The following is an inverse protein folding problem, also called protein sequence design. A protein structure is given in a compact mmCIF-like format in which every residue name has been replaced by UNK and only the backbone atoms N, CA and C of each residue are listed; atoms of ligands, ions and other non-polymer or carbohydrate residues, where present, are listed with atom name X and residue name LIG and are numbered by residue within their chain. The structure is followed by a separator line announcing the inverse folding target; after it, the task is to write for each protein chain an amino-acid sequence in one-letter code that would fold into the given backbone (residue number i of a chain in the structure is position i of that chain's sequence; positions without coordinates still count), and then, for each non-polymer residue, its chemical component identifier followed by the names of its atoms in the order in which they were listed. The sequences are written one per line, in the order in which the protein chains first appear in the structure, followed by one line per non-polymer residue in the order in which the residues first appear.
data_IF_825047397937
#
_entry.id   IF_825047397937
#
_cell.length_a   1.000
_cell.length_b   1.000
_cell.length_c   1.000
_cell.angle_alpha   90.00
_cell.angle_beta   90.00
_cell.angle_gamma   90.00
#
_symmetry.space_group_name_H-M   'P 1'
#
loop_
_entity.id
_entity.type
_entity.pdbx_description
1 polymer ?
#
# COMPACT_ATOMS: atom_id res chain seq x y z
N UNK A 1 17.53 -24.28 25.67
CA UNK A 1 16.92 -22.71 25.27
C UNK A 1 16.91 -21.70 24.67
N UNK A 2 16.45 -21.72 23.14
CA UNK A 2 16.74 -21.03 22.46
C UNK A 2 16.06 -19.49 22.09
N UNK A 3 16.65 -18.19 22.05
CA UNK A 3 15.88 -17.01 21.86
C UNK A 3 16.32 -16.08 20.92
N UNK A 4 15.20 -15.50 20.17
CA UNK A 4 15.41 -14.75 18.78
C UNK A 4 15.35 -13.31 19.46
N UNK A 5 16.05 -12.31 19.07
CA UNK A 5 16.19 -11.16 19.55
C UNK A 5 16.64 -10.62 18.42
N UNK A 6 15.76 -9.53 18.49
CA UNK A 6 15.60 -8.51 17.08
C UNK A 6 15.78 -7.13 17.87
N UNK A 7 16.72 -6.06 17.16
CA UNK A 7 16.92 -4.76 17.18
C UNK A 7 16.14 -3.86 16.20
N UNK A 8 15.85 -3.19 16.54
CA UNK A 8 15.07 -2.22 15.95
C UNK A 8 15.72 -0.73 15.63
N UNK A 9 15.91 -0.03 14.44
CA UNK A 9 16.19 1.08 14.03
C UNK A 9 15.78 2.31 15.06
N UNK A 10 15.74 3.08 15.90
CA UNK A 10 15.40 4.15 16.07
C UNK A 10 14.56 5.03 15.57
N UNK A 11 15.30 5.61 14.49
CA UNK A 11 15.52 6.58 13.13
C UNK A 11 14.59 6.65 12.46
N UNK A 12 14.33 5.09 11.86
CA UNK A 12 13.14 4.91 11.19
C UNK A 12 11.53 4.34 12.01
N UNK A 13 11.61 4.10 13.02
CA UNK A 13 10.55 3.75 14.36
C UNK A 13 9.70 5.21 14.50
N UNK A 14 10.97 6.69 14.39
CA UNK A 14 10.59 7.77 14.71
C UNK A 14 9.51 8.80 13.41
N UNK A 15 10.39 7.95 11.95
CA UNK A 15 10.04 8.79 10.83
C UNK A 15 8.81 8.08 10.38
N UNK A 16 8.41 6.43 10.78
CA UNK A 16 7.02 5.77 10.47
C UNK A 16 6.24 6.23 11.60
N UNK A 17 6.48 7.01 12.85
CA UNK A 17 5.54 7.29 13.63
C UNK A 17 4.91 5.66 14.34
N UNK A 18 5.67 4.66 14.33
CA UNK A 18 5.59 3.37 14.75
C UNK A 18 5.81 3.09 16.75
N UNK A 19 4.75 2.85 17.51
CA UNK A 19 5.11 2.59 18.59
C UNK A 19 5.46 0.64 19.03
N UNK A 20 6.24 0.45 19.83
CA UNK A 20 6.57 -0.84 20.49
C UNK A 20 5.35 -1.85 20.60
N UNK A 21 4.52 -1.35 21.02
CA UNK A 21 3.16 -1.48 21.34
C UNK A 21 2.64 -2.35 20.15
N UNK A 22 2.30 -0.98 19.17
CA UNK A 22 1.79 -1.37 18.26
C UNK A 22 2.56 -3.04 17.20
N UNK A 23 3.71 -2.93 16.97
CA UNK A 23 4.60 -3.73 16.64
C UNK A 23 4.72 -4.97 17.41
N UNK A 24 4.09 -5.01 18.69
CA UNK A 24 4.11 -6.50 19.49
C UNK A 24 2.59 -6.90 19.40
N UNK A 25 1.56 -6.28 19.18
CA UNK A 25 0.40 -6.23 18.83
C UNK A 25 0.05 -7.08 17.34
N UNK A 26 1.22 -6.40 16.70
CA UNK A 26 0.59 -7.13 15.08
C UNK A 26 1.43 -8.69 15.02
N UNK A 27 2.59 -8.50 16.00
CA UNK A 27 3.25 -9.79 16.08
C UNK A 27 2.61 -10.97 16.21
N UNK A 28 1.61 -10.85 17.58
CA UNK A 28 0.92 -11.59 18.51
C UNK A 28 0.22 -11.91 16.92
N UNK A 29 -0.72 -11.16 16.71
CA UNK A 29 -1.30 -11.26 15.41
C UNK A 29 -1.18 -12.03 14.29
N UNK A 30 0.22 -11.99 14.33
CA UNK A 30 0.24 -13.09 13.11
C UNK A 30 0.98 -14.28 13.20
N UNK A 31 1.77 -14.49 14.50
CA UNK A 31 2.00 -15.89 14.98
C UNK A 31 1.25 -16.22 15.69
N UNK A 32 -0.20 -15.48 16.68
CA UNK A 32 -1.16 -16.47 17.02
C UNK A 32 -0.39 -16.51 18.70
N UNK A 33 -0.78 -17.20 19.90
CA UNK A 33 -0.31 -17.91 21.28
C UNK A 33 0.99 -18.53 21.40
N UNK A 34 1.35 -19.30 20.33
CA UNK A 34 2.79 -19.60 20.40
C UNK A 34 4.06 -18.90 20.56
N UNK A 35 4.12 -17.75 20.18
CA UNK A 35 5.04 -17.01 20.58
C UNK A 35 5.07 -15.74 21.94
N UNK A 36 6.10 -15.87 22.85
CA UNK A 36 6.18 -14.90 24.12
C UNK A 36 6.71 -13.60 23.19
N UNK A 37 6.07 -12.86 23.49
CA UNK A 37 6.92 -11.34 22.73
C UNK A 37 7.34 -11.01 23.96
N UNK A 38 8.42 -10.35 24.14
CA UNK A 38 8.80 -9.52 25.35
C UNK A 38 9.32 -8.34 24.45
N UNK A 39 8.92 -7.01 24.45
CA UNK A 39 9.53 -5.70 24.31
C UNK A 39 10.39 -5.24 25.31
N UNK A 40 11.29 -3.95 25.03
CA UNK A 40 11.64 -2.61 25.60
C UNK A 40 11.06 -1.31 25.90
N UNK A 41 10.74 -0.80 26.46
CA UNK A 41 10.31 0.16 26.64
C UNK A 41 10.58 1.50 25.28
N UNK A 42 10.19 2.18 24.41
CA UNK A 42 9.77 3.47 23.52
C UNK A 42 11.49 3.69 24.36
N UNK A 43 11.48 4.57 25.62
CA UNK A 43 12.37 5.30 25.89
C UNK A 43 13.60 4.32 26.34
N UNK A 44 13.94 3.43 26.04
CA UNK A 44 15.37 2.59 26.31
C UNK A 44 16.16 3.06 25.08
N UNK A 45 17.43 2.74 25.78
CA UNK A 45 18.34 2.83 24.88
C UNK A 45 18.40 2.50 23.58
N UNK A 46 18.18 1.03 23.60
CA UNK A 46 18.22 0.10 22.42
C UNK A 46 16.93 -0.40 22.55
N UNK A 47 15.98 -0.02 21.38
CA UNK A 47 14.84 -1.05 20.92
C UNK A 47 14.91 -2.37 21.12
N UNK A 48 14.37 -3.58 21.81
CA UNK A 48 14.70 -4.45 21.19
C UNK A 48 13.56 -5.59 21.69
N UNK A 49 13.12 -6.47 21.13
CA UNK A 49 12.13 -7.55 21.24
C UNK A 49 12.89 -9.02 21.21
N UNK A 50 12.58 -9.57 21.90
CA UNK A 50 12.85 -10.75 22.52
C UNK A 50 11.66 -11.70 22.60
N UNK A 51 11.70 -13.13 21.54
CA UNK A 51 10.95 -13.99 21.08
C UNK A 51 11.00 -15.58 21.40
N UNK A 52 10.44 -15.77 22.32
CA UNK A 52 10.32 -17.30 22.72
C UNK A 52 9.38 -18.11 22.32
N UNK A 53 9.67 -19.07 21.67
CA UNK A 53 8.65 -20.49 21.63
C UNK A 53 7.67 -20.76 22.75
N UNK A 54 6.52 -20.50 22.90
CA UNK A 54 5.62 -20.92 24.28
C UNK A 54 5.93 -22.58 24.11
N UNK A 55 6.03 -22.86 24.75
CA UNK A 55 6.20 -24.24 25.37
C UNK A 55 4.63 -24.57 25.48
N UNK A 56 3.65 -24.81 24.71
CA UNK A 56 2.40 -25.63 25.21
C UNK A 56 2.94 -27.04 25.55
N UNK A 57 2.89 -27.19 27.18
CA UNK A 57 3.06 -28.66 28.34
C UNK A 57 1.77 -29.17 27.32
N UNK A 58 2.01 -29.81 26.25
CA UNK A 58 0.59 -30.86 26.00
C UNK A 58 1.16 -32.01 26.08
N UNK A 59 0.73 -32.61 27.24
CA UNK A 59 1.02 -33.87 28.34
C UNK A 59 0.10 -34.81 27.53
N UNK A 60 -0.23 -34.31 26.29
CA UNK A 60 -1.57 -35.58 25.53
C UNK A 60 -1.24 -35.77 23.93
N UNK A 61 0.23 -36.15 24.04
CA UNK A 61 -0.02 -37.21 22.46
C UNK A 61 1.29 -38.34 22.49
N UNK A 62 1.27 -38.92 23.46
CA UNK A 62 1.99 -40.08 23.47
C UNK A 62 1.24 -40.58 21.89
N UNK A 63 1.59 -40.28 20.70
CA UNK A 63 1.74 -40.81 19.09
C UNK A 63 2.05 -40.53 18.47
N UNK A 64 3.05 -40.73 17.17
CA UNK A 64 3.11 -40.04 16.05
C UNK A 64 4.77 -39.03 16.30
N UNK A 65 5.68 -39.87 16.16
CA UNK A 65 6.83 -39.02 15.54
C UNK A 65 6.98 -38.98 13.73
N UNK A 66 6.14 -37.94 13.57
CA UNK A 66 7.07 -36.60 12.66
C UNK A 66 7.57 -35.48 12.97
N UNK A 67 8.77 -35.77 12.43
CA UNK A 67 9.65 -34.34 12.69
C UNK A 67 8.84 -33.14 13.53
N UNK A 68 9.11 -33.60 14.88
CA UNK A 68 9.00 -31.72 15.57
C UNK A 68 10.82 -31.16 15.18
N UNK A 69 10.13 -30.18 13.77
CA UNK A 69 11.16 -29.47 13.22
C UNK A 69 12.03 -28.62 14.42
N UNK A 70 13.12 -29.25 14.08
CA UNK A 70 14.33 -28.65 15.40
C UNK A 70 14.16 -27.25 15.53
N UNK A 71 13.89 -26.72 16.97
CA UNK A 71 13.62 -25.52 17.06
C UNK A 71 14.41 -24.52 16.65
N UNK A 72 15.55 -24.99 16.32
CA UNK A 72 16.25 -23.57 15.54
C UNK A 72 15.82 -23.78 13.99
N UNK A 73 15.76 -24.76 13.62
CA UNK A 73 15.08 -24.52 11.93
C UNK A 73 13.52 -23.51 11.92
N UNK A 74 12.94 -23.97 13.03
CA UNK A 74 11.27 -23.11 13.33
C UNK A 74 11.98 -21.80 13.81
N UNK A 75 13.17 -21.07 14.42
CA UNK A 75 13.22 -19.79 14.76
C UNK A 75 13.92 -19.07 13.58
N UNK A 76 14.48 -19.75 12.61
CA UNK A 76 15.13 -18.93 11.04
C UNK A 76 13.73 -19.20 9.99
N UNK A 77 12.38 -20.26 10.52
CA UNK A 77 11.60 -19.72 9.94
C UNK A 77 10.76 -18.52 9.80
N UNK A 78 10.50 -18.52 11.50
CA UNK A 78 10.01 -17.53 11.98
C UNK A 78 10.92 -15.88 11.28
N UNK A 79 11.94 -16.18 11.59
CA UNK A 79 12.59 -14.67 11.22
C UNK A 79 12.21 -14.23 9.68
N UNK A 80 12.65 -15.42 8.61
CA UNK A 80 12.24 -15.23 7.51
C UNK A 80 10.87 -14.91 6.86
N UNK A 81 9.84 -15.06 7.93
CA UNK A 81 8.19 -15.15 7.63
C UNK A 81 7.83 -13.28 7.94
N UNK A 82 8.69 -13.39 9.56
CA UNK A 82 8.13 -12.33 9.58
C UNK A 82 8.90 -10.64 9.16
N UNK A 83 10.15 -10.96 8.57
CA UNK A 83 11.08 -10.37 7.85
C UNK A 83 10.12 -9.94 6.32
N UNK A 84 9.34 -11.24 5.84
CA UNK A 84 9.14 -10.81 4.11
C UNK A 84 7.83 -10.49 4.47
N UNK A 85 6.83 -10.90 5.03
CA UNK A 85 5.33 -11.30 5.23
C UNK A 85 4.41 -10.03 6.13
N UNK A 86 4.98 -10.12 6.98
CA UNK A 86 4.61 -9.06 8.45
C UNK A 86 4.31 -7.78 8.07
N UNK A 87 3.34 -7.23 7.47
CA UNK A 87 3.27 -5.85 7.66
C UNK A 87 2.90 -5.49 8.65
N UNK A 88 2.96 -4.33 9.01
CA UNK A 88 3.24 -3.75 10.22
C UNK A 88 2.15 -2.64 10.05
N UNK A 89 2.53 -1.70 8.91
CA UNK A 89 1.07 -0.61 8.33
C UNK A 89 1.17 -0.47 7.01
N UNK A 90 0.15 -0.14 6.31
CA UNK A 90 0.02 0.56 5.17
C UNK A 90 -0.81 -1.28 4.14
N UNK A 91 -0.74 -0.54 2.77
CA UNK A 91 -1.08 -1.43 2.21
C UNK A 91 -0.05 -2.47 1.14
N UNK A 92 -0.14 -3.62 1.28
CA UNK A 92 1.07 -4.39 1.35
C UNK A 92 1.46 -4.19 -0.66
N UNK A 93 0.39 -3.74 -1.64
CA UNK A 93 0.48 -3.70 -3.19
C UNK A 93 1.33 -2.45 -3.45
N UNK A 94 1.47 -1.36 -1.81
CA UNK A 94 2.16 -0.23 -2.65
C UNK A 94 2.82 -0.04 -1.98
N UNK A 95 4.60 -0.25 -2.57
CA UNK A 95 5.93 -0.13 -2.52
C UNK A 95 6.12 1.21 -1.72
N UNK A 96 5.71 2.51 -2.32
CA UNK A 96 6.62 3.42 -1.86
C UNK A 96 5.39 4.78 -1.87
N UNK A 97 5.22 5.67 -1.28
CA UNK A 97 4.44 6.76 -1.63
C UNK A 97 5.27 8.11 -1.54
N UNK A 98 5.54 9.15 -2.16
CA UNK A 98 5.43 10.07 -2.46
C UNK A 98 4.98 11.51 -2.37
N UNK A 99 5.08 12.37 -1.90
CA UNK A 99 4.41 13.90 -0.96
C UNK A 99 5.40 14.63 -1.69
N UNK A 100 4.08 15.25 -2.95
CA UNK A 100 4.66 16.39 -3.43
C UNK A 100 3.69 17.61 -3.37
N UNK A 101 4.29 19.08 -3.55
CA UNK A 101 3.27 19.60 -4.08
C UNK A 101 3.16 20.47 -5.66
N UNK A 102 2.59 19.89 -6.21
CA UNK A 102 2.30 20.54 -7.62
C UNK A 102 2.49 21.45 -8.27
N UNK A 103 3.51 21.91 -9.08
CA UNK A 103 3.84 23.14 -9.63
C UNK A 103 2.65 23.62 -10.69
N UNK A 104 2.77 22.25 -11.27
CA UNK A 104 1.69 22.53 -12.86
C UNK A 104 0.72 23.01 -12.73
N UNK A 105 -0.44 23.56 -13.79
CA UNK A 105 -1.83 24.07 -13.37
C UNK A 105 -2.63 23.26 -12.94
N UNK A 106 -2.63 22.05 -14.22
CA UNK A 106 -3.14 20.86 -14.48
C UNK A 106 -3.46 19.87 -13.09
N UNK A 107 -2.69 20.12 -12.04
CA UNK A 107 -3.19 19.13 -11.17
C UNK A 107 -3.26 20.15 -9.87
N UNK A 108 -3.39 21.25 -9.69
CA UNK A 108 -4.25 22.43 -9.09
C UNK A 108 -5.55 22.42 -8.56
N UNK A 109 -6.07 22.22 -7.32
CA UNK A 109 -7.18 22.73 -7.25
C UNK A 109 -8.05 24.10 -7.83
N UNK A 110 -8.98 23.69 -8.68
CA UNK A 110 -8.97 25.18 -9.24
C UNK A 110 -10.72 25.20 -8.57
N UNK A 111 -10.73 26.49 -7.70
CA UNK A 111 -12.19 27.14 -6.82
C UNK A 111 -12.38 28.24 -7.43
N UNK A 112 -13.65 28.40 -7.96
CA UNK A 112 -14.57 29.89 -7.58
C UNK A 112 -14.79 30.66 -6.49
N UNK A 113 -13.89 31.75 -6.60
CA UNK A 113 -14.09 32.65 -5.19
C UNK A 113 -15.22 33.56 -5.55
N UNK A 114 -16.24 33.48 -4.18
CA UNK A 114 -17.39 34.51 -4.10
C UNK A 114 -17.45 35.79 -4.81
N UNK A 115 -16.35 36.50 -5.17
CA UNK A 115 -16.12 37.10 -6.35
C UNK A 115 -16.49 36.63 -7.85
N UNK A 116 -16.76 35.35 -7.92
CA UNK A 116 -17.01 35.17 -9.26
C UNK A 116 -15.51 34.76 -10.04
N UNK A 117 -14.72 34.59 -9.44
CA UNK A 117 -12.58 34.56 -9.78
C UNK A 117 -12.53 33.11 -10.14
N UNK A 118 -11.70 32.52 -10.80
CA UNK A 118 -11.21 31.60 -10.75
C UNK A 118 -9.82 31.32 -9.72
N UNK A 119 -9.36 30.64 -9.19
CA UNK A 119 -8.08 30.96 -7.83
C UNK A 119 -7.98 29.08 -8.15
N UNK A 120 -6.61 28.77 -8.48
CA UNK A 120 -5.52 27.62 -8.42
C UNK A 120 -4.94 27.80 -6.99
N UNK A 121 -5.62 26.58 -6.32
CA UNK A 121 -5.01 26.53 -4.97
C UNK A 121 -4.05 24.87 -5.06
N UNK A 122 -2.45 25.29 -4.92
CA UNK A 122 -1.44 24.31 -4.77
C UNK A 122 -1.73 23.36 -3.25
N UNK A 123 -2.03 22.37 -3.79
CA UNK A 123 -2.86 21.39 -2.43
C UNK A 123 -1.32 19.87 -2.17
N UNK A 124 -1.15 19.44 -1.11
CA UNK A 124 -0.12 18.37 -1.15
C UNK A 124 -0.68 17.37 -1.59
N UNK A 125 -0.05 16.64 -2.82
CA UNK A 125 -0.59 15.81 -3.37
C UNK A 125 0.14 14.39 -2.83
N UNK A 126 -0.34 12.98 -2.83
CA UNK A 126 0.54 11.70 -3.15
C UNK A 126 0.72 11.05 -4.02
N UNK A 127 1.75 10.63 -4.63
CA UNK A 127 2.09 9.31 -5.48
C UNK A 127 1.90 8.45 -5.29
N UNK A 128 1.65 7.21 -5.45
CA UNK A 128 2.01 6.24 -5.13
C UNK A 128 2.52 5.04 -6.11
N UNK A 129 3.68 4.19 -5.71
CA UNK A 129 4.03 3.52 -6.51
C UNK A 129 3.46 1.74 -6.22
N UNK A 130 2.60 0.92 -6.92
CA UNK A 130 2.10 0.50 -6.83
C UNK A 130 0.06 0.47 -7.38
N UNK A 131 -0.51 -0.69 -7.43
CA UNK A 131 -1.92 -0.63 -7.66
C UNK A 131 -2.73 -1.10 -6.63
N UNK A 132 -3.43 -0.10 -5.80
CA UNK A 132 -4.80 -0.95 -4.80
C UNK A 132 -5.62 0.30 -4.61
N UNK A 133 -6.12 0.53 -5.45
CA UNK A 133 -7.49 2.16 -5.68
C UNK A 133 -8.03 1.29 -5.56
N UNK A 134 -9.01 0.28 -5.27
CA UNK A 134 -10.10 -0.11 -4.41
C UNK A 134 -9.75 0.01 -2.43
N UNK A 135 -8.50 0.02 -2.17
CA UNK A 135 -8.09 0.00 -0.68
C UNK A 135 -8.28 1.38 -0.29
N UNK A 136 -7.36 2.21 -1.24
CA UNK A 136 -7.01 3.65 -1.33
C UNK A 136 -7.97 4.45 -1.68
N UNK A 137 -9.49 4.34 -2.06
CA UNK A 137 -10.74 4.90 -1.84
C UNK A 137 -11.33 4.95 -0.71
N UNK A 138 -11.05 3.45 0.00
CA UNK A 138 -11.48 3.59 1.42
C UNK A 138 -10.88 4.12 2.53
N UNK A 139 -10.24 4.38 2.22
CA UNK A 139 -9.62 5.31 3.27
C UNK A 139 -9.63 6.67 3.53
N UNK A 140 -9.73 6.39 5.02
CA UNK A 140 -10.08 8.03 5.89
C UNK A 140 -9.02 9.25 5.38
N UNK A 141 -9.81 10.29 4.82
CA UNK A 141 -9.20 11.35 4.75
C UNK A 141 -8.56 11.51 2.66
N UNK A 142 -8.73 10.35 2.17
CA UNK A 142 -8.74 10.33 0.81
C UNK A 142 -9.73 10.83 0.09
N UNK A 143 -9.64 11.41 -1.07
CA UNK A 143 -10.63 12.25 -1.97
C UNK A 143 -11.00 11.25 -2.91
N UNK A 144 -12.13 10.47 -2.38
CA UNK A 144 -12.32 9.25 -4.10
C UNK A 144 -12.60 10.23 -5.50
N UNK A 145 -13.30 11.43 -5.35
CA UNK A 145 -13.73 12.27 -6.53
C UNK A 145 -12.60 12.59 -7.68
N UNK A 146 -11.21 13.19 -7.17
CA UNK A 146 -10.32 13.15 -7.35
C UNK A 146 -9.05 12.06 -7.71
N UNK A 147 -9.23 10.89 -7.18
CA UNK A 147 -8.07 10.01 -7.32
C UNK A 147 -7.97 9.26 -8.31
N UNK A 148 -7.01 9.41 -8.84
CA UNK A 148 -6.74 8.37 -10.26
C UNK A 148 -5.84 7.40 -10.38
N UNK A 149 -5.92 6.52 -11.05
CA UNK A 149 -4.80 5.73 -11.21
C UNK A 149 -4.66 5.34 -12.48
N UNK A 150 -2.95 5.12 -13.00
CA UNK A 150 -2.68 4.79 -14.35
C UNK A 150 -2.57 3.62 -14.67
N UNK A 151 -3.55 2.26 -13.91
CA UNK A 151 -3.80 1.18 -14.72
C UNK A 151 -5.37 0.69 -14.56
N UNK A 152 -5.15 0.48 -16.58
CA UNK A 152 -6.06 0.42 -16.82
C UNK A 152 -7.05 -0.53 -16.39
N UNK A 153 -6.45 -1.67 -15.97
CA UNK A 153 -7.13 -2.83 -15.58
C UNK A 153 -8.04 -2.95 -14.09
N UNK A 154 -7.18 -2.31 -13.45
CA UNK A 154 -7.71 -1.84 -12.26
C UNK A 154 -8.70 -0.69 -11.86
N UNK A 155 -8.90 0.39 -13.01
CA UNK A 155 -9.93 0.68 -13.26
C UNK A 155 -11.12 0.19 -13.52
N UNK A 156 -10.90 -0.63 -14.66
CA UNK A 156 -11.53 -1.52 -15.11
C UNK A 156 -12.72 -2.88 -14.18
N UNK A 157 -12.12 -2.99 -13.17
CA UNK A 157 -12.24 -3.85 -11.93
C UNK A 157 -13.11 -2.97 -10.82
N UNK A 158 -12.14 -1.64 -10.59
CA UNK A 158 -12.90 -1.02 -9.56
C UNK A 158 -13.96 0.08 -9.95
N UNK A 159 -14.08 0.62 -10.96
CA UNK A 159 -15.29 1.81 -11.61
C UNK A 159 -15.47 1.59 -12.64
N UNK A 160 -15.44 0.21 -13.60
CA UNK A 160 -16.09 -0.26 -15.11
C UNK A 160 -15.57 0.70 -15.80
N UNK A 161 -16.20 -0.02 -17.40
CA UNK A 161 -15.95 0.29 -18.68
C UNK A 161 -15.84 1.68 -18.82
N UNK A 162 -17.09 2.90 -18.31
CA UNK A 162 -17.09 3.93 -18.37
C UNK A 162 -15.51 4.76 -17.99
N UNK A 163 -15.71 4.08 -16.89
CA UNK A 163 -14.26 5.27 -16.07
C UNK A 163 -12.90 4.80 -17.11
N UNK A 164 -12.87 3.40 -17.85
CA UNK A 164 -11.60 3.21 -18.60
C UNK A 164 -11.79 4.08 -19.77
N UNK A 165 -13.03 4.19 -20.04
CA UNK A 165 -13.30 4.80 -21.20
C UNK A 165 -12.38 6.16 -21.46
N UNK A 166 -12.53 6.86 -20.26
CA UNK A 166 -12.16 8.17 -19.94
C UNK A 166 -11.16 8.55 -19.35
N UNK A 167 -10.42 7.08 -18.80
CA UNK A 167 -8.88 7.35 -18.38
C UNK A 167 -7.93 6.73 -19.59
N UNK A 168 -8.69 6.18 -20.39
CA UNK A 168 -8.10 6.20 -21.66
C UNK A 168 -7.63 7.23 -22.57
N UNK A 169 -8.91 7.80 -22.57
CA UNK A 169 -8.97 8.91 -23.06
C UNK A 169 -7.81 10.55 -22.80
N UNK A 170 -7.79 9.87 -21.29
CA UNK A 170 -7.14 11.32 -20.36
C UNK A 170 -5.52 10.81 -20.69
N UNK A 171 -5.51 9.60 -20.46
CA UNK A 171 -3.77 9.17 -20.64
C UNK A 171 -3.37 9.32 -22.12
N UNK A 172 -3.59 9.01 -22.89
CA UNK A 172 -3.34 9.72 -24.31
C UNK A 172 -3.23 10.81 -24.13
N UNK A 173 -3.94 11.77 -24.35
CA UNK A 173 -3.52 13.07 -24.06
C UNK A 173 -2.77 14.07 -23.47
N UNK A 174 -2.62 13.04 -21.85
CA UNK A 174 -1.30 13.51 -21.56
C UNK A 174 -0.15 13.43 -22.37
N UNK A 175 0.32 11.89 -22.26
CA UNK A 175 1.47 11.49 -23.37
C UNK A 175 1.12 12.24 -24.82
N UNK A 176 0.60 12.58 -25.80
CA UNK A 176 0.38 13.58 -26.43
C UNK A 176 1.10 14.80 -26.23
N UNK A 177 0.45 15.54 -25.50
CA UNK A 177 0.76 17.40 -25.50
C UNK A 177 1.42 17.15 -24.66
N UNK A 178 2.49 15.95 -23.81
CA UNK A 178 4.27 16.14 -23.41
C UNK A 178 4.77 16.50 -24.65
N UNK A 179 4.62 15.46 -25.47
CA UNK A 179 5.40 16.09 -26.88
C UNK A 179 5.25 17.07 -27.40
N UNK A 180 4.09 17.67 -26.90
CA UNK A 180 4.22 19.17 -27.46
C UNK A 180 3.09 18.84 -28.99
N UNK A 181 2.78 17.67 -29.16
CA UNK A 181 2.07 17.24 -30.60
C UNK A 181 0.68 17.72 -30.19
N UNK A 182 -0.26 17.71 -31.28
CA UNK A 182 -1.52 18.27 -30.79
C UNK A 182 -2.20 17.29 -31.59
N UNK A 183 -3.38 17.01 -31.23
CA UNK A 183 -4.42 15.49 -32.08
C UNK A 183 -5.78 16.39 -31.75
N UNK A 184 -6.53 15.50 -32.67
CA UNK A 184 -7.49 16.38 -32.48
C UNK A 184 -8.91 15.56 -31.41
N UNK A 185 -9.42 16.26 -30.20
CA UNK A 185 -10.43 15.34 -29.56
C UNK A 185 -11.60 14.27 -30.14
N UNK A 186 -11.84 14.60 -31.28
CA UNK A 186 -12.80 13.44 -32.12
C UNK A 186 -12.02 12.05 -32.46
N UNK A 187 -10.41 12.32 -32.81
CA UNK A 187 -9.97 11.36 -33.31
C UNK A 187 -9.68 10.31 -31.76
N UNK A 188 -8.94 10.81 -30.78
CA UNK A 188 -8.91 10.01 -29.33
C UNK A 188 -10.29 9.23 -29.08
N UNK A 189 -11.67 10.65 -29.02
CA UNK A 189 -12.99 9.99 -28.41
C UNK A 189 -13.26 8.86 -29.27
N UNK A 190 -13.00 8.77 -30.63
CA UNK A 190 -13.25 7.59 -31.55
C UNK A 190 -12.34 6.01 -31.22
N UNK A 191 -11.15 6.13 -31.06
CA UNK A 191 -10.47 4.89 -30.43
C UNK A 191 -10.62 4.40 -29.47
N UNK A 192 -10.99 5.25 -28.38
CA UNK A 192 -11.42 5.16 -27.19
C UNK A 192 -12.67 4.38 -26.85
N UNK A 193 -13.66 4.74 -27.87
CA UNK A 193 -14.99 4.47 -28.25
C UNK A 193 -14.63 2.95 -28.55
N UNK A 194 -14.00 2.79 -29.41
CA UNK A 194 -13.93 1.20 -30.78
C UNK A 194 -13.16 0.19 -29.17
N UNK A 195 -12.17 0.78 -28.60
CA UNK A 195 -11.68 -0.12 -27.76
C UNK A 195 -12.70 -0.41 -26.30
N UNK A 196 -13.63 0.18 -25.91
CA UNK A 196 -14.75 -0.02 -24.94
C UNK A 196 -16.31 -0.34 -25.36
N UNK A 197 -16.52 -0.65 -26.60
CA UNK A 197 -17.62 -0.81 -27.18
C UNK A 197 -18.41 -2.11 -27.06
N UNK A 198 -17.56 -3.14 -26.87
CA UNK A 198 -18.07 -4.34 -26.58
C UNK A 198 -18.26 -4.72 -24.98
N UNK A 199 -18.04 -3.81 -23.87
CA UNK A 199 -18.30 -3.69 -22.43
C UNK A 199 -17.32 -3.99 -21.89
N UNK A 200 -16.14 -4.43 -22.98
CA UNK A 200 -14.83 -5.29 -21.76
C UNK A 200 -13.41 -4.89 -22.53
N UNK A 201 -12.33 -4.60 -22.30
CA UNK A 201 -11.22 -4.27 -22.95
C UNK A 201 -10.86 -5.20 -24.07
N UNK A 202 -10.71 -4.48 -25.18
CA UNK A 202 -9.98 -4.73 -26.51
C UNK A 202 -8.88 -4.37 -26.38
N UNK A 203 -7.89 -5.16 -26.62
CA UNK A 203 -6.50 -4.95 -26.96
C UNK A 203 -6.74 -4.74 -28.79
N UNK A 204 -5.90 -3.79 -29.39
CA UNK A 204 -5.88 -3.15 -30.92
C UNK A 204 -4.77 -3.49 -31.07
#
# INVERSE_FOLDING_TARGET
PWLLRIELDRKRMTDKKLTMEQIAEKVNQGFGDDLNVIYTDDNADKLVFRLRISATDDKQAEEEQVDKMEDDVFLRCIEANMLSDLALQGIPQISKVYMHKPTTDDKKRVIITPEGGFKAIAEWILETDGTALLKVLSERHIDPIRTTSNDICEIFEVLGIEAVRKSIEREMNNVISFDGSYVNYRHLALLCDVMTAKGHLMAI
#
